data_IF_863854845957
#
_entry.id   IF_863854845957
#
_cell.length_a   1.000
_cell.length_b   1.000
_cell.length_c   1.000
_cell.angle_alpha   90.00
_cell.angle_beta   90.00
_cell.angle_gamma   90.00
#
_symmetry.space_group_name_H-M   'P 1'
#
loop_
_entity.id
_entity.type
_entity.pdbx_description
1 polymer ?
#
# COMPACT_ATOMS: atom_id res chain seq x y z
N UNK A 1 5.00 -22.58 0.23
CA UNK A 1 4.27 -21.38 0.37
C UNK A 1 5.46 -20.63 -0.48
N UNK A 2 4.74 -20.01 -1.64
CA UNK A 2 5.62 -19.29 -2.50
C UNK A 2 6.79 -18.40 -1.86
N UNK A 3 8.19 -18.47 -2.29
CA UNK A 3 9.64 -17.63 -1.75
C UNK A 3 8.92 -16.56 -1.67
N UNK A 4 8.37 -15.39 -2.40
CA UNK A 4 8.56 -14.46 -2.57
C UNK A 4 7.54 -13.94 -1.16
N UNK A 5 6.56 -14.37 -1.49
CA UNK A 5 5.33 -14.57 -0.10
C UNK A 5 6.08 -14.71 1.19
N UNK A 6 6.84 -15.79 0.86
CA UNK A 6 7.01 -16.02 2.83
C UNK A 6 8.47 -15.30 3.08
N UNK A 7 8.72 -14.39 2.42
CA UNK A 7 9.92 -12.82 2.11
C UNK A 7 8.66 -12.13 2.49
N UNK A 8 7.73 -11.70 2.11
CA UNK A 8 6.89 -10.63 2.74
C UNK A 8 6.15 -10.59 4.25
N UNK A 9 5.84 -11.97 4.00
CA UNK A 9 5.26 -12.38 5.49
C UNK A 9 6.15 -12.07 7.00
N UNK A 10 7.54 -12.91 6.23
CA UNK A 10 8.96 -12.28 7.13
C UNK A 10 9.00 -11.22 7.76
N UNK A 11 8.79 -10.33 6.47
CA UNK A 11 9.21 -8.99 6.83
C UNK A 11 7.98 -8.33 7.72
N UNK A 12 6.57 -8.97 7.71
CA UNK A 12 5.66 -7.77 8.15
C UNK A 12 6.03 -8.39 9.58
N UNK A 13 6.77 -9.89 9.89
CA UNK A 13 6.71 -10.13 11.08
C UNK A 13 7.70 -9.57 11.98
N UNK A 14 7.43 -8.86 12.85
CA UNK A 14 8.40 -7.85 13.52
C UNK A 14 8.91 -8.72 14.92
N UNK A 15 10.08 -8.30 14.82
CA UNK A 15 11.03 -8.82 16.27
C UNK A 15 10.61 -7.98 17.56
N UNK A 16 9.73 -8.58 18.72
CA UNK A 16 9.36 -8.06 19.50
C UNK A 16 10.66 -7.51 20.96
N UNK A 17 10.83 -6.21 21.28
CA UNK A 17 12.15 -6.32 21.50
C UNK A 17 11.44 -6.02 23.36
N UNK A 18 10.33 -5.44 23.01
CA UNK A 18 9.45 -4.93 24.44
C UNK A 18 8.11 -4.73 24.35
N UNK A 19 7.12 -4.63 25.71
CA UNK A 19 5.80 -4.85 25.19
C UNK A 19 5.40 -4.25 24.41
N UNK A 20 5.93 -2.83 24.23
CA UNK A 20 5.43 -1.96 23.42
C UNK A 20 5.98 -1.36 22.00
N UNK A 21 7.26 -1.69 22.27
CA UNK A 21 8.36 -1.89 21.09
C UNK A 21 9.17 -2.99 20.23
N UNK A 22 9.21 -3.11 19.09
CA UNK A 22 9.05 -3.62 17.94
C UNK A 22 10.25 -3.15 17.05
N UNK A 23 10.90 -4.50 16.40
CA UNK A 23 11.59 -3.87 15.29
C UNK A 23 11.51 -4.58 14.09
N UNK A 24 11.64 -4.02 12.90
CA UNK A 24 11.20 -4.63 11.50
C UNK A 24 12.28 -4.18 10.77
N UNK A 25 12.48 -5.41 9.27
CA UNK A 25 13.43 -5.29 8.46
C UNK A 25 13.10 -3.93 7.43
N UNK A 26 14.06 -3.59 6.55
CA UNK A 26 13.49 -3.01 5.58
C UNK A 26 14.17 -4.09 4.12
N UNK A 27 12.86 -4.13 3.24
CA UNK A 27 13.39 -4.48 1.61
C UNK A 27 13.25 -3.66 0.48
N UNK A 28 14.24 -3.86 -0.47
CA UNK A 28 14.08 -3.04 -1.65
C UNK A 28 12.97 -3.79 -2.63
N UNK A 29 12.08 -3.40 -3.21
CA UNK A 29 11.23 -3.41 -3.76
C UNK A 29 11.65 -3.19 -4.92
N UNK A 30 12.43 -2.08 -5.58
CA UNK A 30 12.88 -1.62 -6.52
C UNK A 30 12.65 -0.41 -6.65
N UNK A 31 12.21 0.39 -5.17
CA UNK A 31 12.08 1.68 -5.01
C UNK A 31 13.47 2.41 -4.13
N UNK A 32 13.77 3.92 -4.63
CA UNK A 32 14.94 4.74 -4.10
C UNK A 32 14.48 5.24 -2.59
N UNK A 33 13.55 4.04 -1.78
CA UNK A 33 13.14 4.17 -0.32
C UNK A 33 11.96 3.42 -0.25
N UNK A 34 12.25 3.34 1.46
CA UNK A 34 11.36 2.10 1.86
C UNK A 34 9.31 2.64 1.28
N UNK A 35 9.49 1.19 1.17
CA UNK A 35 7.77 1.31 0.81
C UNK A 35 6.54 1.73 1.65
N UNK A 36 6.13 2.46 1.11
CA UNK A 36 4.82 3.05 2.61
C UNK A 36 4.01 1.98 2.72
N UNK A 37 3.43 0.57 1.89
CA UNK A 37 2.43 -0.21 2.18
C UNK A 37 3.37 -0.87 2.92
N UNK A 38 5.07 -0.68 2.99
CA UNK A 38 5.45 -2.17 3.82
C UNK A 38 5.85 -1.22 5.30
N UNK A 39 5.82 0.12 5.14
CA UNK A 39 5.86 0.84 6.69
C UNK A 39 4.40 0.32 7.08
N UNK A 40 3.35 1.12 6.62
CA UNK A 40 1.59 0.35 6.99
C UNK A 40 1.55 -1.02 7.47
N UNK A 41 1.84 -2.13 6.84
CA UNK A 41 1.68 -3.40 7.34
C UNK A 41 2.27 -3.33 8.46
N UNK A 42 3.48 -3.29 8.43
CA UNK A 42 4.34 -3.41 10.24
C UNK A 42 3.88 -2.38 10.90
N UNK A 43 3.60 -1.49 10.98
CA UNK A 43 2.94 -0.18 12.02
C UNK A 43 1.87 -1.07 12.74
N UNK A 44 0.89 -1.42 11.77
CA UNK A 44 -0.57 -2.85 12.21
C UNK A 44 -0.22 -3.58 13.02
N UNK A 45 0.96 -4.21 12.05
CA UNK A 45 1.49 -5.77 13.15
C UNK A 45 1.85 -5.14 14.33
N UNK A 46 2.96 -4.01 14.54
CA UNK A 46 2.61 -3.78 15.91
C UNK A 46 1.57 -3.16 16.50
N UNK A 47 0.78 -2.62 16.21
CA UNK A 47 -0.32 -2.43 17.00
C UNK A 47 -1.05 -3.64 17.53
N UNK A 48 -1.68 -4.78 16.42
CA UNK A 48 -2.19 -5.75 16.59
C UNK A 48 -1.54 -6.95 17.40
N UNK A 49 0.34 -6.58 17.63
CA UNK A 49 0.49 -7.30 18.83
C UNK A 49 0.60 -7.27 20.53
N UNK A 50 -0.16 -6.31 20.44
CA UNK A 50 -0.51 -5.23 21.99
C UNK A 50 -2.22 -5.39 22.00
N UNK A 51 -2.85 -6.09 21.01
CA UNK A 51 -4.23 -6.39 21.38
C UNK A 51 -4.10 -8.33 21.57
N UNK A 52 -5.23 -8.65 21.90
CA UNK A 52 -5.81 -9.81 22.29
C UNK A 52 -6.87 -10.11 21.70
N UNK A 53 -7.72 -10.19 21.43
CA UNK A 53 -9.50 -10.61 20.95
C UNK A 53 -9.95 -9.27 20.16
N UNK A 54 -9.47 -8.38 20.15
CA UNK A 54 -10.13 -7.59 18.75
C UNK A 54 -9.69 -7.64 17.44
N UNK A 55 -10.16 -6.85 16.47
CA UNK A 55 -10.03 -7.13 15.22
C UNK A 55 -9.71 -5.69 14.72
N UNK A 56 -8.37 -5.27 13.65
CA UNK A 56 -8.65 -3.93 13.27
C UNK A 56 -9.69 -3.50 12.46
N UNK A 57 -10.53 -2.37 12.43
CA UNK A 57 -11.20 -1.96 11.91
C UNK A 57 -11.23 -0.41 10.86
N UNK A 58 -10.28 0.08 11.34
CA UNK A 58 -9.16 1.52 10.01
C UNK A 58 -8.07 1.39 11.01
N UNK A 59 -6.73 2.40 10.18
CA UNK A 59 -6.15 3.16 10.39
C UNK A 59 -5.85 4.65 9.58
N UNK A 60 -5.30 4.98 10.49
CA UNK A 60 -4.54 6.87 9.62
C UNK A 60 -3.70 6.73 9.77
N UNK A 61 -2.79 7.73 8.47
CA UNK A 61 -1.17 7.12 8.88
C UNK A 61 -0.61 8.72 8.30
N UNK A 62 0.59 9.06 8.67
CA UNK A 62 1.28 10.13 7.82
C UNK A 62 2.93 9.97 7.89
N UNK A 63 2.82 9.62 6.31
CA UNK A 63 4.81 9.79 6.27
C UNK A 63 5.10 11.29 6.16
N UNK A 64 6.21 10.94 7.76
CA UNK A 64 6.91 12.02 7.91
C UNK A 64 8.48 12.04 7.44
N UNK A 65 8.93 11.60 7.52
CA UNK A 65 10.39 11.05 6.17
C UNK A 65 10.34 10.19 5.50
N UNK A 66 11.34 10.14 4.40
CA UNK A 66 11.90 9.24 3.81
C UNK A 66 12.89 7.67 4.69
N UNK A 67 12.17 6.94 4.68
CA UNK A 67 12.81 5.73 4.99
C UNK A 67 14.45 4.87 4.53
N UNK A 68 15.32 5.23 5.06
CA UNK A 68 16.54 4.21 5.04
C UNK A 68 16.37 2.78 4.79
N UNK A 69 16.40 2.45 3.64
CA UNK A 69 16.12 0.59 3.26
C UNK A 69 17.67 -0.18 4.09
N UNK A 70 18.45 0.48 4.48
CA UNK A 70 20.00 -0.18 5.24
C UNK A 70 19.67 -0.21 6.04
N UNK A 71 18.46 0.04 7.35
CA UNK A 71 18.59 0.64 8.96
C UNK A 71 17.23 0.00 9.54
N UNK A 72 17.26 -0.87 10.16
CA UNK A 72 15.98 -1.69 11.09
C UNK A 72 15.15 -0.25 10.66
N UNK A 73 13.82 -0.55 11.05
CA UNK A 73 12.22 0.42 11.65
C UNK A 73 12.19 -0.32 13.18
N UNK A 74 12.15 0.81 13.91
CA UNK A 74 11.83 0.90 15.23
C UNK A 74 10.52 1.39 15.55
N UNK A 75 9.13 0.59 15.79
CA UNK A 75 7.80 0.44 15.96
C UNK A 75 7.54 1.09 17.84
N UNK A 76 6.96 1.92 18.16
CA UNK A 76 6.73 2.07 19.37
C UNK A 76 5.78 2.55 19.13
N UNK A 77 4.84 1.50 20.05
CA UNK A 77 2.86 1.56 20.47
C UNK A 77 2.81 2.12 21.56
N UNK A 78 1.89 2.99 21.80
CA UNK A 78 1.04 3.67 22.56
C UNK A 78 -0.37 2.98 22.69
N UNK A 79 -0.51 2.61 23.83
CA UNK A 79 -2.19 2.19 24.27
C UNK A 79 -2.52 3.11 24.52
N UNK A 80 -3.10 3.55 23.27
CA UNK A 80 -4.12 5.06 24.14
C UNK A 80 -5.06 4.80 24.83
N UNK A 81 -6.01 3.60 24.22
CA UNK A 81 -6.71 3.69 25.14
C UNK A 81 -7.29 1.85 25.04
N UNK A 82 -7.99 1.23 26.01
CA UNK A 82 -8.83 0.11 26.14
C UNK A 82 -10.09 0.41 26.92
N UNK A 83 -11.00 0.37 25.94
CA UNK A 83 -12.44 0.58 26.17
C UNK A 83 -12.98 -0.90 26.36
N UNK A 84 -14.31 -0.67 26.71
CA UNK A 84 -15.53 -2.07 26.49
C UNK A 84 -15.38 -2.65 24.80
N UNK A 85 -15.75 -2.25 24.30
CA UNK A 85 -15.85 -2.97 23.15
C UNK A 85 -14.59 -2.19 21.68
N UNK A 86 -14.21 -0.89 22.17
CA UNK A 86 -12.86 -0.18 21.43
C UNK A 86 -11.59 -0.16 22.15
N UNK A 87 -10.71 -0.80 21.10
CA UNK A 87 -9.18 -0.26 21.41
C UNK A 87 -8.51 1.05 20.59
N UNK A 88 -7.68 1.54 20.89
CA UNK A 88 -7.15 2.78 20.08
C UNK A 88 -5.29 2.42 20.32
N UNK A 89 -4.73 2.24 19.52
CA UNK A 89 -2.94 1.95 19.28
C UNK A 89 -2.68 3.67 18.09
N UNK A 90 -1.51 4.01 18.97
CA UNK A 90 -0.57 4.77 18.35
C UNK A 90 0.32 4.66 18.03
N UNK A 91 0.79 4.34 16.88
CA UNK A 91 2.23 3.91 16.56
C UNK A 91 3.69 4.90 15.88
N UNK A 92 4.52 4.83 16.37
CA UNK A 92 5.54 5.51 15.99
C UNK A 92 6.44 4.92 15.32
N UNK A 93 6.77 5.03 14.07
CA UNK A 93 8.03 4.56 13.12
C UNK A 93 9.33 5.24 13.51
N UNK A 94 10.45 4.83 13.70
CA UNK A 94 11.58 5.79 14.05
C UNK A 94 12.67 5.14 13.57
N UNK A 95 13.70 5.74 12.77
CA UNK A 95 14.99 5.39 12.32
C UNK A 95 15.87 6.68 12.60
N UNK A 96 16.99 6.44 12.81
CA UNK A 96 17.94 7.50 13.10
C UNK A 96 17.71 8.16 14.04
N UNK A 97 16.93 8.12 15.07
CA UNK A 97 16.29 8.52 16.37
C UNK A 97 15.38 9.86 15.92
N UNK A 98 15.00 9.54 14.97
CA UNK A 98 13.87 10.30 14.18
C UNK A 98 12.32 9.38 13.84
N UNK A 99 11.61 10.21 14.08
CA UNK A 99 10.07 9.49 13.28
C UNK A 99 9.96 9.92 11.79
N UNK A 100 9.72 8.45 11.34
CA UNK A 100 10.25 8.70 9.59
C UNK A 100 8.08 8.48 9.22
N UNK A 101 7.54 7.97 10.33
CA UNK A 101 5.83 7.78 10.24
C UNK A 101 5.12 7.40 11.23
N UNK A 102 4.04 7.77 11.31
CA UNK A 102 2.93 7.78 12.67
C UNK A 102 2.05 7.01 12.07
N UNK A 103 1.28 6.16 13.07
CA UNK A 103 0.15 5.75 12.12
C UNK A 103 -1.14 5.63 13.55
N UNK A 104 -2.34 5.91 13.87
CA UNK A 104 -3.45 5.55 14.77
C UNK A 104 -4.36 4.28 14.37
N UNK A 105 -4.41 3.57 14.72
CA UNK A 105 -5.13 1.97 14.66
C UNK A 105 -6.05 2.10 15.45
N UNK A 106 -7.34 1.94 15.12
CA UNK A 106 -9.01 1.17 15.74
C UNK A 106 -9.18 0.08 15.68
N UNK A 107 -9.80 -0.70 16.65
CA UNK A 107 -9.89 -2.22 16.86
C UNK A 107 -10.94 -2.34 17.69
N UNK A 108 -11.93 -3.58 17.55
CA UNK A 108 -13.24 -3.50 17.82
C UNK A 108 -13.36 -5.22 17.82
N UNK A 109 -14.60 -5.44 18.72
CA UNK A 109 -14.87 -6.39 18.98
C UNK A 109 -16.01 -6.77 17.83
N UNK A 110 -15.97 -8.12 17.27
CA UNK A 110 -17.30 -8.43 16.39
C UNK A 110 -18.16 -8.33 17.11
N UNK A 111 -19.05 -7.11 16.36
CA UNK A 111 -20.62 -6.89 16.83
C UNK A 111 -21.55 -7.08 15.19
N UNK A 112 -22.44 -7.38 14.94
CA UNK A 112 -23.63 -7.61 14.61
C UNK A 112 -24.67 -5.89 14.31
N UNK A 113 -24.98 -5.72 13.12
CA UNK A 113 -25.83 -4.48 13.65
C UNK A 113 -26.15 -4.08 11.63
N UNK A 114 -26.41 -2.39 12.11
CA UNK A 114 -27.21 -2.35 10.32
C UNK A 114 -26.16 -2.19 9.15
N UNK A 115 -26.60 -2.65 8.29
CA UNK A 115 -25.61 -3.14 7.07
C UNK A 115 -26.04 -2.16 5.71
N UNK A 116 -24.72 -1.39 4.92
CA UNK A 116 -24.88 -1.37 3.70
C UNK A 116 -24.01 -1.38 3.07
N UNK A 117 -23.88 -1.53 1.67
CA UNK A 117 -22.39 -0.76 0.72
C UNK A 117 -22.76 0.06 -0.11
N UNK A 118 -21.39 0.38 -0.90
CA UNK A 118 -21.72 0.61 -2.45
C UNK A 118 -21.84 -0.32 -3.08
N UNK A 119 -22.17 -0.36 -4.52
CA UNK A 119 -22.33 -1.23 -5.42
C UNK A 119 -20.63 -1.68 -6.03
N UNK A 120 -20.09 -2.83 -6.19
CA UNK A 120 -19.40 -3.11 -6.67
C UNK A 120 -19.12 -2.63 -8.43
N UNK A 121 -18.14 -1.94 -9.32
CA UNK A 121 -17.94 -1.74 -10.92
C UNK A 121 -18.00 -2.70 -11.56
N UNK A 122 -18.82 -2.34 -12.72
CA UNK A 122 -18.91 -3.67 -13.52
C UNK A 122 -17.58 -3.63 -14.45
N UNK A 123 -17.05 -4.39 -14.11
CA UNK A 123 -15.47 -4.69 -14.93
C UNK A 123 -15.51 -6.34 -14.86
N UNK A 124 -14.87 -6.50 -16.15
CA UNK A 124 -14.51 -7.78 -16.67
C UNK A 124 -13.74 -8.44 -15.10
N UNK A 125 -13.76 -9.76 -15.03
CA UNK A 125 -13.27 -10.61 -14.10
C UNK A 125 -11.46 -10.58 -13.87
N UNK A 126 -11.19 -11.21 -12.86
CA UNK A 126 -9.72 -11.58 -13.10
C UNK A 126 -9.19 -12.89 -14.37
N UNK A 127 -10.21 -13.52 -14.52
CA UNK A 127 -9.62 -14.29 -15.72
C UNK A 127 -9.05 -13.53 -16.80
N UNK A 128 -8.20 -14.28 -17.84
CA UNK A 128 -7.94 -13.32 -19.29
C UNK A 128 -7.27 -12.05 -19.06
N UNK A 129 -7.23 -11.55 -17.95
CA UNK A 129 -6.38 -10.47 -17.88
C UNK A 129 -5.26 -10.80 -17.57
N UNK A 130 -4.16 -10.09 -18.07
CA UNK A 130 -2.75 -9.92 -18.09
C UNK A 130 -1.86 -9.61 -16.23
N UNK A 131 -1.46 -10.19 -16.10
CA UNK A 131 -1.00 -10.35 -14.72
C UNK A 131 0.58 -8.92 -15.18
N UNK A 132 1.01 -7.82 -13.93
CA UNK A 132 1.81 -6.97 -14.31
C UNK A 132 3.18 -7.05 -14.20
N UNK A 133 3.29 -8.63 -14.16
CA UNK A 133 4.56 -9.15 -13.99
C UNK A 133 4.60 -9.92 -15.66
N UNK A 134 3.43 -10.40 -16.45
CA UNK A 134 3.48 -10.58 -17.58
C UNK A 134 4.21 -9.72 -18.90
N UNK A 135 5.19 -9.40 -18.84
CA UNK A 135 5.62 -8.55 -19.76
C UNK A 135 6.57 -9.26 -21.20
N UNK A 136 5.95 -8.93 -22.04
CA UNK A 136 6.33 -8.89 -23.31
C UNK A 136 7.48 -9.20 -23.18
N UNK A 137 7.84 -10.43 -23.83
CA UNK A 137 9.88 -10.43 -24.13
C UNK A 137 10.42 -9.33 -24.98
N UNK A 138 9.68 -8.73 -26.27
CA UNK A 138 10.48 -8.24 -27.17
C UNK A 138 10.44 -6.67 -26.35
N UNK A 139 9.06 -6.44 -25.78
CA UNK A 139 9.32 -5.41 -25.12
C UNK A 139 10.28 -4.99 -23.95
N UNK A 140 10.25 -6.02 -23.17
CA UNK A 140 11.93 -6.29 -22.03
C UNK A 140 12.93 -6.25 -22.81
N UNK A 141 13.30 -6.43 -24.42
CA UNK A 141 14.63 -6.19 -24.56
C UNK A 141 15.43 -4.44 -25.24
N UNK A 142 14.06 -4.08 -25.27
CA UNK A 142 14.02 -2.25 -25.16
C UNK A 142 13.94 -1.67 -24.11
N UNK A 143 13.81 -2.14 -23.05
CA UNK A 143 14.15 -1.48 -21.82
C UNK A 143 15.39 -1.03 -21.39
N UNK A 144 15.61 -0.10 -20.73
CA UNK A 144 17.06 -0.15 -20.46
C UNK A 144 17.21 -1.07 -18.79
N UNK A 145 18.19 -1.76 -18.72
CA UNK A 145 18.69 -2.67 -17.67
C UNK A 145 18.14 -2.38 -16.23
N UNK A 146 18.06 -1.49 -15.79
CA UNK A 146 17.72 -0.76 -14.84
C UNK A 146 15.83 -1.20 -14.36
N UNK A 147 15.59 -0.88 -15.43
CA UNK A 147 13.90 -0.52 -15.88
C UNK A 147 13.58 -2.64 -15.88
N UNK A 148 14.64 -3.48 -17.07
CA UNK A 148 14.10 -4.47 -16.91
C UNK A 148 14.08 -5.27 -15.75
N UNK A 149 15.32 -4.86 -14.94
CA UNK A 149 15.22 -5.85 -13.40
C UNK A 149 14.02 -5.15 -12.63
N UNK A 150 13.73 -4.37 -12.53
CA UNK A 150 12.36 -3.43 -11.61
C UNK A 150 10.91 -5.09 -12.18
N UNK A 151 10.88 -4.79 -13.23
CA UNK A 151 9.73 -5.33 -14.25
C UNK A 151 9.61 -6.65 -14.11
N UNK A 152 10.90 -6.89 -14.04
CA UNK A 152 11.01 -8.84 -13.82
C UNK A 152 11.08 -8.97 -12.28
N UNK A 153 10.51 -7.84 -11.81
CA UNK A 153 11.05 -8.38 -10.05
C UNK A 153 9.64 -9.13 -9.79
N UNK A 154 10.56 -10.42 -9.57
CA UNK A 154 9.12 -11.90 -8.85
C UNK A 154 8.05 -10.53 -7.65
N UNK A 155 7.09 -10.54 -7.70
CA UNK A 155 6.23 -9.94 -6.56
C UNK A 155 5.09 -10.90 -5.55
N UNK A 156 4.83 -10.35 -4.96
CA UNK A 156 4.51 -11.56 -4.00
C UNK A 156 2.15 -11.66 -3.81
N UNK A 157 2.35 -10.73 -5.06
CA UNK A 157 0.88 -10.72 -5.01
C UNK A 157 0.77 -10.54 -6.88
N UNK A 158 -0.57 -11.31 -7.50
CA UNK A 158 -0.76 -11.30 -8.47
C UNK A 158 -1.76 -9.95 -9.09
N UNK A 159 -0.93 -9.42 -9.75
CA UNK A 159 -1.74 -7.81 -9.72
C UNK A 159 -2.30 -7.62 -11.20
N UNK A 160 -3.49 -7.74 -11.62
CA UNK A 160 -4.27 -8.07 -13.01
C UNK A 160 -4.77 -5.94 -13.45
N UNK A 161 -4.44 -5.30 -13.97
CA UNK A 161 -5.00 -4.09 -14.71
C UNK A 161 -6.10 -4.27 -15.35
N UNK A 162 -7.43 -3.73 -15.19
CA UNK A 162 -8.78 -3.92 -16.02
C UNK A 162 -8.30 -3.17 -17.31
N UNK A 163 -7.49 -1.92 -16.88
CA UNK A 163 -7.54 -0.39 -18.32
C UNK A 163 -6.58 -0.85 -18.46
N UNK A 164 -5.92 -0.65 -20.21
CA UNK A 164 -5.16 -1.11 -20.50
C UNK A 164 -3.49 0.38 -19.87
N UNK A 165 -3.00 -0.19 -19.03
CA UNK A 165 -2.07 1.20 -18.83
C UNK A 165 -0.20 0.62 -19.05
N UNK A 166 -0.03 1.63 -19.82
CA UNK A 166 1.65 2.03 -19.82
C UNK A 166 2.19 3.02 -19.40
N UNK A 167 3.09 2.57 -18.29
CA UNK A 167 4.22 3.40 -17.80
C UNK A 167 5.21 4.31 -18.51
N UNK A 168 5.20 3.50 -19.51
CA UNK A 168 6.47 4.42 -20.17
C UNK A 168 6.09 5.30 -21.97
N UNK A 169 4.50 5.09 -21.44
CA UNK A 169 4.01 5.69 -22.52
C UNK A 169 2.74 5.93 -22.44
N UNK A 170 2.41 7.20 -21.08
CA UNK A 170 1.13 7.45 -20.45
C UNK A 170 0.26 8.31 -21.72
N UNK A 171 -0.95 8.13 -21.60
CA UNK A 171 -1.60 8.32 -22.39
C UNK A 171 -2.53 9.01 -21.32
N UNK A 172 -3.72 10.45 -21.56
CA UNK A 172 -4.56 11.06 -21.01
C UNK A 172 -5.57 9.81 -20.64
N UNK A 173 -6.27 9.45 -19.38
CA UNK A 173 -7.14 8.59 -18.74
C UNK A 173 -8.12 9.37 -18.24
N UNK A 174 -9.08 8.79 -17.86
CA UNK A 174 -9.92 9.72 -16.79
C UNK A 174 -9.41 8.92 -15.75
N UNK A 175 -9.32 10.20 -14.65
CA UNK A 175 -8.58 9.54 -13.01
C UNK A 175 -9.20 8.36 -12.10
N UNK A 176 -9.55 7.40 -12.96
CA UNK A 176 -10.16 5.93 -12.62
C UNK A 176 -9.13 4.98 -12.65
N UNK A 177 -9.42 4.07 -12.07
CA UNK A 177 -8.02 2.57 -12.04
C UNK A 177 -8.79 1.30 -11.65
N UNK A 178 -8.70 0.41 -12.22
CA UNK A 178 -9.35 -1.06 -11.29
C UNK A 178 -8.57 -1.90 -11.33
N UNK A 179 -8.10 -2.67 -10.58
CA UNK A 179 -6.69 -3.96 -10.47
C UNK A 179 -7.22 -5.02 -9.96
N UNK A 180 -7.66 -6.21 -10.07
CA UNK A 180 -7.78 -7.66 -9.63
C UNK A 180 -6.39 -7.82 -8.82
N UNK A 181 -6.46 -8.30 -7.25
CA UNK A 181 -5.56 -8.46 -6.38
C UNK A 181 -5.65 -9.59 -5.81
N UNK A 182 -4.58 -10.36 -5.61
CA UNK A 182 -4.34 -11.75 -4.84
C UNK A 182 -2.82 -11.66 -4.55
N UNK A 183 -2.86 -12.49 -3.28
CA UNK A 183 -1.78 -13.01 -3.47
C UNK A 183 -1.14 -14.44 -4.19
N UNK A 184 -0.12 -14.65 -4.38
CA UNK A 184 0.51 -15.52 -5.41
C UNK A 184 0.05 -16.78 -4.90
N UNK A 185 0.06 -17.70 -3.44
CA UNK A 185 -0.23 -18.42 -3.24
C UNK A 185 -1.23 -18.33 -1.83
N UNK A 186 -1.67 -19.63 -1.37
CA UNK A 186 -2.74 -19.31 -0.27
C UNK A 186 -2.20 -19.35 0.80
N UNK A 187 -2.53 -18.41 2.16
CA UNK A 187 -2.04 -17.85 3.55
C UNK A 187 -2.98 -18.85 4.56
N UNK A 188 -2.46 -18.72 6.26
CA UNK A 188 -3.59 -19.68 7.01
C UNK A 188 -4.49 -18.61 7.30
N UNK A 189 -5.39 -19.07 7.66
CA UNK A 189 -6.49 -18.37 8.44
C UNK A 189 -6.26 -17.33 9.84
N UNK A 190 -5.86 -16.47 9.43
CA UNK A 190 -4.78 -15.44 10.56
C UNK A 190 -5.69 -14.30 9.77
N UNK A 191 -6.74 -13.62 10.49
CA UNK A 191 -7.20 -12.56 9.89
C UNK A 191 -6.32 -11.11 10.14
N UNK A 192 -5.41 -10.79 11.09
CA UNK A 192 -4.14 -9.95 11.57
C UNK A 192 -3.23 -10.12 10.07
N UNK A 193 -2.94 -11.40 9.82
CA UNK A 193 -2.04 -11.38 8.38
C UNK A 193 -2.56 -10.91 7.14
N UNK A 194 -3.51 -11.58 7.20
CA UNK A 194 -4.86 -10.78 6.12
C UNK A 194 -4.74 -9.37 5.69
N UNK A 195 -4.85 -8.73 7.28
CA UNK A 195 -5.18 -7.55 7.10
C UNK A 195 -3.52 -6.60 7.14
N UNK A 196 -2.56 -6.92 7.33
CA UNK A 196 -1.52 -6.57 6.97
C UNK A 196 -1.14 -6.39 5.79
N UNK A 197 -1.33 -7.71 4.96
CA UNK A 197 -1.37 -7.91 3.45
C UNK A 197 -1.83 -6.93 2.97
N UNK A 198 -3.35 -6.59 2.81
CA UNK A 198 -3.85 -5.67 2.19
C UNK A 198 -3.69 -4.38 2.64
N UNK A 199 -3.30 -3.62 4.06
CA UNK A 199 -2.33 -2.72 4.16
C UNK A 199 -1.30 -2.83 3.61
N UNK A 200 -0.50 -3.09 3.29
CA UNK A 200 0.60 -3.24 2.39
C UNK A 200 0.19 -3.09 1.28
N UNK A 201 -0.75 -3.75 0.37
CA UNK A 201 -1.09 -3.72 -1.05
C UNK A 201 -1.70 -2.49 -1.20
N UNK A 202 -2.52 -1.70 -0.39
CA UNK A 202 -3.31 -0.81 -0.78
C UNK A 202 -2.60 0.18 -1.15
N UNK A 203 -1.24 0.48 -0.71
CA UNK A 203 -0.67 1.62 -0.97
C UNK A 203 -0.05 1.49 -2.74
N UNK A 204 -0.25 0.45 -3.45
CA UNK A 204 0.21 0.61 -4.67
C UNK A 204 -1.15 0.89 -5.78
N UNK A 205 -0.22 1.66 -6.32
CA UNK A 205 -1.24 2.89 -7.67
C UNK A 205 -2.14 3.84 -6.92
N UNK A 206 -2.18 3.78 -5.58
CA UNK A 206 -3.54 4.26 -5.35
C UNK A 206 -2.91 5.81 -5.67
N UNK A 207 -2.17 6.28 -5.32
CA UNK A 207 -1.58 7.92 -5.52
C UNK A 207 -1.42 7.79 -7.02
N UNK A 208 -0.68 7.11 -7.88
CA UNK A 208 -0.62 7.19 -9.39
C UNK A 208 -2.06 7.22 -9.84
N UNK A 209 -3.35 7.00 -9.06
CA UNK A 209 -4.40 7.32 -9.76
C UNK A 209 -4.73 8.79 -10.28
N UNK A 210 -4.36 9.24 -9.51
CA UNK A 210 -4.49 11.37 -9.65
C UNK A 210 -3.01 11.60 -10.51
N UNK A 211 -2.45 10.80 -11.15
CA UNK A 211 -1.86 11.14 -12.38
C UNK A 211 -1.95 10.93 -13.95
N UNK A 212 -3.10 10.21 -13.88
CA UNK A 212 -4.05 9.56 -15.36
C UNK A 212 -4.08 10.62 -16.17
N UNK A 213 -4.98 11.63 -15.80
CA UNK A 213 -5.39 12.82 -16.18
C UNK A 213 -4.23 13.74 -17.01
N UNK A 214 -3.10 13.55 -17.11
CA UNK A 214 -1.91 14.57 -16.90
C UNK A 214 -0.94 14.35 -17.71
N UNK A 215 -0.45 12.82 -18.54
CA UNK A 215 -0.01 12.16 -19.18
C UNK A 215 1.62 12.32 -18.73
N UNK A 216 1.37 12.47 -17.29
CA UNK A 216 2.75 12.24 -17.10
C UNK A 216 3.94 10.89 -17.11
N UNK A 217 5.29 11.31 -17.19
CA UNK A 217 5.65 10.14 -17.97
C UNK A 217 6.92 9.78 -16.51
N UNK A 218 6.26 8.52 -15.82
CA UNK A 218 6.80 7.60 -14.65
C UNK A 218 8.10 8.00 -15.49
N UNK A 219 9.25 7.66 -14.18
CA UNK A 219 10.79 7.83 -14.22
C UNK A 219 11.71 8.60 -15.19
N UNK A 220 10.88 9.68 -15.84
CA UNK A 220 11.51 10.64 -16.30
C UNK A 220 12.16 11.66 -15.74
N UNK A 221 12.16 11.90 -14.20
CA UNK A 221 12.67 12.43 -12.88
C UNK A 221 12.21 13.94 -13.26
N UNK A 222 10.97 14.01 -13.77
CA UNK A 222 9.91 15.59 -14.41
C UNK A 222 8.98 15.30 -13.32
N UNK A 223 8.42 14.32 -12.66
CA UNK A 223 7.71 13.65 -11.51
C UNK A 223 8.46 13.69 -10.57
N UNK A 224 7.85 14.38 -9.24
CA UNK A 224 8.55 13.61 -7.80
C UNK A 224 7.18 13.29 -7.22
N UNK A 225 7.07 12.21 -6.86
CA UNK A 225 5.61 11.69 -6.08
C UNK A 225 6.23 10.91 -4.42
N UNK A 226 5.49 11.27 -3.45
CA UNK A 226 5.46 10.79 -1.97
C UNK A 226 4.14 10.93 -1.89
N UNK A 227 4.20 9.55 -0.85
CA UNK A 227 2.61 9.80 -0.02
C UNK A 227 2.81 10.79 0.52
N UNK A 228 1.84 11.47 1.32
CA UNK A 228 1.38 12.27 2.56
C UNK A 228 0.75 11.60 3.57
N UNK A 229 -0.35 10.88 3.08
CA UNK A 229 -0.92 10.30 4.19
C UNK A 229 -1.25 8.89 3.47
N UNK A 230 -2.30 8.21 4.40
CA UNK A 230 -3.10 7.04 4.29
C UNK A 230 -3.87 6.82 5.36
N UNK A 231 -4.78 6.43 4.68
CA UNK A 231 -6.54 5.64 5.59
C UNK A 231 -6.94 4.69 5.15
N UNK A 232 -7.01 3.62 6.18
CA UNK A 232 -7.63 2.13 5.19
C UNK A 232 -9.26 2.07 6.78
N UNK A 233 -9.98 1.31 6.03
CA UNK A 233 -10.90 0.99 6.84
C UNK A 233 -11.37 -0.27 6.35
N UNK A 234 -11.46 -1.70 7.13
CA UNK A 234 -11.64 -2.85 7.32
C UNK A 234 -13.58 -2.89 7.36
N UNK A 235 -14.24 -3.24 6.33
CA UNK A 235 -15.66 -3.36 6.68
C UNK A 235 -15.92 -4.75 6.92
N UNK A 236 -15.48 -5.61 6.41
CA UNK A 236 -15.44 -6.71 6.44
C UNK A 236 -14.27 -8.01 7.02
N UNK A 237 -14.35 -8.92 6.84
CA UNK A 237 -13.42 -9.98 7.07
C UNK A 237 -12.89 -10.23 5.47
N UNK A 238 -11.26 -9.71 5.72
CA UNK A 238 -10.67 -10.11 4.13
C UNK A 238 -9.99 -11.30 4.26
N UNK A 239 -9.52 -11.63 2.71
CA UNK A 239 -9.49 -12.98 2.63
C UNK A 239 -8.34 -12.34 1.28
N UNK A 240 -7.15 -12.15 1.34
CA UNK A 240 -6.23 -11.16 0.51
C UNK A 240 -5.60 -12.50 -0.75
N UNK A 241 -5.75 -13.74 0.00
CA UNK A 241 -5.76 -14.92 -1.13
C UNK A 241 -6.94 -15.34 -1.75
N UNK A 242 -7.48 -15.02 -1.74
CA UNK A 242 -8.75 -14.97 -3.12
C UNK A 242 -8.58 -13.37 -3.79
N UNK A 243 -9.15 -13.81 -4.86
CA UNK A 243 -9.51 -12.38 -5.60
C UNK A 243 -10.00 -11.18 -5.15
N UNK A 244 -9.43 -10.01 -4.98
CA UNK A 244 -10.02 -8.58 -5.14
C UNK A 244 -10.26 -7.70 -6.19
N UNK A 245 -11.60 -7.20 -5.97
CA UNK A 245 -11.18 -5.46 -6.89
C UNK A 245 -10.88 -4.68 -6.15
N UNK A 246 -9.83 -3.90 -6.77
CA UNK A 246 -9.34 -2.52 -6.46
C UNK A 246 -10.28 -1.53 -7.23
N UNK A 247 -11.10 -1.13 -6.45
CA UNK A 247 -11.53 0.21 -7.82
C UNK A 247 -11.18 1.63 -6.83
N UNK A 248 -10.01 2.31 -7.95
CA UNK A 248 -9.58 3.37 -7.44
C UNK A 248 -10.08 4.37 -8.07
N UNK A 249 -10.21 5.47 -7.67
CA UNK A 249 -10.79 6.99 -7.72
C UNK A 249 -10.18 8.23 -7.92
N UNK A 250 -9.64 9.60 -8.58
CA UNK A 250 -9.53 10.22 -7.96
C UNK A 250 -9.96 11.32 -8.46
N UNK A 251 -10.56 12.45 -7.19
CA UNK A 251 -11.89 13.18 -7.42
C UNK A 251 -10.68 14.54 -7.77
N UNK A 252 -9.95 14.70 -7.22
CA UNK A 252 -8.57 15.97 -7.13
C UNK A 252 -7.79 15.68 -7.11
N UNK A 253 -6.61 16.54 -7.93
CA UNK A 253 -5.43 17.06 -7.90
C UNK A 253 -5.34 18.53 -8.16
N UNK A 254 -4.44 18.84 -7.12
CA UNK A 254 -4.35 20.56 -7.30
C UNK A 254 -3.24 21.07 -6.02
N UNK A 255 -2.44 22.10 -6.19
CA UNK A 255 -1.22 22.25 -5.08
C UNK A 255 -0.31 21.47 -4.90
N UNK A 256 -0.01 21.14 -6.08
CA UNK A 256 1.32 19.87 -6.12
C UNK A 256 0.79 18.71 -5.44
N UNK A 257 0.05 18.53 -5.31
CA UNK A 257 -1.09 17.47 -4.79
C UNK A 257 -1.53 16.61 -5.44
N UNK A 258 -1.88 15.17 -4.95
CA UNK A 258 -3.36 14.44 -5.73
C UNK A 258 -3.58 13.66 -4.62
N UNK A 259 -4.90 13.46 -4.67
CA UNK A 259 -6.32 13.12 -4.12
C UNK A 259 -6.57 11.32 -4.47
N UNK A 260 -6.61 10.42 -4.37
CA UNK A 260 -7.20 9.31 -4.43
C UNK A 260 -7.94 8.54 -3.17
N UNK A 261 -8.97 7.47 -3.58
CA UNK A 261 -9.57 6.75 -2.93
C UNK A 261 -10.00 5.40 -3.54
N UNK A 262 -9.95 4.12 -2.84
CA UNK A 262 -10.00 3.13 -3.27
C UNK A 262 -11.12 2.43 -2.51
N UNK A 263 -12.20 0.94 -3.01
CA UNK A 263 -12.63 0.08 -2.39
C UNK A 263 -12.24 -0.94 -2.71
N UNK A 264 -11.92 -1.95 -2.11
CA UNK A 264 -11.70 -3.46 -2.26
C UNK A 264 -13.15 -4.39 -2.19
N UNK A 265 -13.56 -4.80 -3.35
CA UNK A 265 -14.74 -5.64 -3.24
C UNK A 265 -13.99 -7.21 -3.55
N UNK A 266 -14.96 -7.96 -2.99
CA UNK A 266 -14.74 -9.61 -3.05
C UNK A 266 -15.14 -9.98 -5.12
N UNK A 267 -14.84 -10.91 -5.19
CA UNK A 267 -15.70 -11.12 -6.53
C UNK A 267 -16.79 -11.50 -6.62
N UNK A 268 -17.46 -11.74 -5.65
CA UNK A 268 -18.78 -11.61 -5.42
C UNK A 268 -19.74 -10.31 -4.96
N UNK A 269 -18.66 -9.29 -5.40
CA UNK A 269 -19.19 -8.08 -5.24
C UNK A 269 -19.11 -7.55 -3.70
N UNK A 270 -19.23 -7.89 -2.66
CA UNK A 270 -19.05 -7.63 -1.24
C UNK A 270 -17.32 -6.41 -0.88
N UNK A 271 -17.73 -5.53 -0.19
CA UNK A 271 -17.05 -4.62 -0.47
C UNK A 271 -16.36 -4.61 1.35
N UNK A 272 -15.10 -4.98 1.30
CA UNK A 272 -14.37 -5.40 2.11
C UNK A 272 -13.53 -4.30 2.91
N UNK A 273 -12.88 -3.23 2.53
CA UNK A 273 -11.71 -2.58 2.71
C UNK A 273 -12.58 -1.02 1.56
N UNK A 274 -12.22 -0.15 2.06
CA UNK A 274 -11.91 1.08 1.83
C UNK A 274 -10.55 1.71 1.69
N UNK A 275 -9.96 3.10 0.94
CA UNK A 275 -8.83 3.56 1.14
C UNK A 275 -8.76 4.79 0.96
N UNK A 276 -8.35 6.06 1.34
CA UNK A 276 -7.54 7.54 0.72
C UNK A 276 -6.47 7.48 1.45
N UNK A 277 -6.06 8.71 0.22
CA UNK A 277 -4.42 8.78 0.12
C UNK A 277 -4.75 10.35 -0.12
N UNK A 278 -3.93 11.03 0.49
CA UNK A 278 -3.32 12.41 -0.42
C UNK A 278 -1.35 12.00 -0.52
N UNK A 279 -1.31 12.89 -1.69
CA UNK A 279 0.12 12.78 -1.97
C UNK A 279 1.46 13.94 -2.93
N UNK A 280 1.99 13.59 -2.51
CA UNK A 280 2.89 15.00 -2.91
C UNK A 280 2.69 14.15 -4.61
N UNK A 281 2.74 15.28 -5.30
CA UNK A 281 2.53 15.27 -6.81
C UNK A 281 2.96 16.49 -7.94
N UNK A 282 4.10 16.56 -7.89
CA UNK A 282 4.70 17.91 -8.16
C UNK A 282 5.65 17.59 -9.72
N UNK A 283 5.14 18.13 -10.62
CA UNK A 283 6.15 18.73 -12.19
C UNK A 283 7.28 19.38 -11.89
N UNK A 284 8.23 19.13 -12.21
CA UNK A 284 9.58 20.36 -12.24
C UNK A 284 9.85 20.06 -13.89
N UNK A 285 10.19 21.43 -14.03
CA UNK A 285 10.91 22.10 -15.31
C UNK A 285 12.38 20.88 -15.47
N UNK A 286 13.18 20.75 -14.99
CA UNK A 286 14.17 20.28 -15.25
C UNK A 286 14.27 19.07 -14.37
N UNK A 287 15.17 17.54 -14.73
CA UNK A 287 15.08 16.08 -14.52
C UNK A 287 15.77 16.53 -13.17
N UNK A 288 15.01 16.44 -11.89
CA UNK A 288 15.64 15.99 -10.59
C UNK A 288 16.54 14.53 -11.06
N UNK A 289 18.46 14.49 -10.46
CA UNK A 289 18.40 13.19 -9.94
C UNK A 289 17.63 12.68 -8.81
N UNK A 290 17.82 11.19 -8.88
CA UNK A 290 16.67 10.59 -8.14
C UNK A 290 17.41 10.45 -6.70
N UNK A 291 18.24 11.60 -6.40
CA UNK A 291 19.00 10.93 -5.12
C UNK A 291 19.33 12.51 -4.20
N UNK A 292 19.00 13.52 -4.21
CA UNK A 292 19.03 14.73 -3.55
C UNK A 292 18.44 15.69 -3.19
N UNK A 293 16.96 16.13 -2.99
CA UNK A 293 16.75 16.86 -2.38
C UNK A 293 16.68 17.50 -0.96
N UNK A 294 17.59 17.92 -0.98
CA UNK A 294 18.55 18.39 0.89
C UNK A 294 17.17 18.83 1.62
N UNK A 295 16.05 19.56 0.82
CA UNK A 295 14.74 20.11 1.52
C UNK A 295 13.73 18.67 1.79
N UNK A 296 13.76 17.88 1.25
CA UNK A 296 13.50 16.45 1.69
C UNK A 296 13.52 15.67 2.82
N UNK A 297 15.04 16.21 3.46
CA UNK A 297 16.16 15.62 4.87
C UNK A 297 15.53 16.42 5.85
N UNK A 298 14.90 17.70 5.63
CA UNK A 298 14.78 17.96 6.52
C UNK A 298 13.85 18.01 7.61
#
# INVERSE_FOLDING_TARGET
>A
MHPVLEDLITLLKLERIEDNIFRGDSRDIGSAQVFGGQVLGQALSAAQHTIEDRVAHSLHAYFLRRGDMKAPIVYEVDRARDGGSFSNRRVVAIQHGRPIFNLAASFQDPEDGIEHQAGMPEVPGPDGLRDVSDVDPEALDKLPEKMRRIVTKKRPFHIRPVEPTSRFAPQKQPPIRHCWVRTVDSLADNPALHQNLLAYVSDHELLGTSTLPHELPFGSGRVIMASLDHALWFHRPVKIDEWLLYAMDSPNAGGARGFARGQFFTEAGTLVASTAQEGLVRVVDEPRPSRSDPRLQA
#
